data_IF_968620834655
#
_entry.id   IF_968620834655
#
_cell.length_a   1.000
_cell.length_b   1.000
_cell.length_c   1.000
_cell.angle_alpha   90.00
_cell.angle_beta   90.00
_cell.angle_gamma   90.00
#
_symmetry.space_group_name_H-M   'P 1'
#
loop_
_entity.id
_entity.type
_entity.pdbx_description
1 polymer ?
#
# COMPACT_ATOMS: atom_id res chain seq x y z
N UNK A 1 -8.52 -7.54 -13.27
CA UNK A 1 -9.58 -6.39 -12.68
C UNK A 1 -10.79 -6.73 -12.67
N UNK A 2 -11.34 -8.09 -12.12
CA UNK A 2 -12.31 -8.75 -12.84
C UNK A 2 -13.89 -7.73 -11.84
N UNK A 3 -13.65 -8.31 -10.62
CA UNK A 3 -14.83 -7.80 -9.72
C UNK A 3 -15.31 -6.38 -9.71
N UNK A 4 -14.47 -5.39 -9.81
CA UNK A 4 -14.87 -3.86 -9.68
C UNK A 4 -15.16 -3.45 -11.28
N UNK A 5 -14.44 -4.28 -12.05
CA UNK A 5 -15.07 -3.95 -14.21
C UNK A 5 -16.43 -5.10 -14.09
N UNK A 6 -16.88 -6.00 -13.75
CA UNK A 6 -17.79 -6.80 -13.76
C UNK A 6 -18.96 -6.91 -12.73
N UNK A 7 -18.82 -5.90 -12.13
CA UNK A 7 -20.14 -5.48 -10.57
C UNK A 7 -21.27 -4.74 -11.25
N UNK A 8 -22.32 -5.39 -10.89
CA UNK A 8 -23.88 -4.45 -12.11
C UNK A 8 -23.45 -3.09 -11.81
N UNK A 9 -23.13 -2.34 -10.92
CA UNK A 9 -22.70 -1.03 -10.67
C UNK A 9 -21.13 -0.56 -10.67
N UNK A 10 -20.66 -0.36 -11.87
CA UNK A 10 -19.01 -0.28 -12.12
C UNK A 10 -18.75 1.07 -11.60
N UNK A 11 -17.13 0.61 -10.52
CA UNK A 11 -16.93 1.88 -9.84
C UNK A 11 -17.21 3.28 -10.85
N UNK A 12 -17.05 3.54 -12.41
CA UNK A 12 -16.99 5.09 -12.56
C UNK A 12 -17.88 5.11 -13.06
N UNK A 13 -19.38 4.26 -13.04
CA UNK A 13 -20.66 4.86 -13.03
C UNK A 13 -21.01 5.86 -11.25
N UNK A 14 -20.23 5.40 -10.26
CA UNK A 14 -20.17 5.61 -9.32
C UNK A 14 -19.82 6.82 -8.63
N UNK A 15 -18.18 6.72 -9.28
CA UNK A 15 -17.66 7.70 -8.78
C UNK A 15 -16.60 8.90 -10.59
N UNK A 16 -16.92 10.31 -9.83
CA UNK A 16 -16.17 10.50 -11.41
C UNK A 16 -15.02 10.68 -11.40
N UNK A 17 -14.77 10.93 -12.60
CA UNK A 17 -13.18 11.05 -12.88
C UNK A 17 -12.30 12.06 -11.87
N UNK A 18 -12.88 13.66 -11.87
CA UNK A 18 -12.11 14.33 -10.99
C UNK A 18 -11.78 13.92 -9.62
N UNK A 19 -13.16 12.63 -9.05
CA UNK A 19 -13.37 12.24 -7.42
C UNK A 19 -11.81 11.47 -7.84
N UNK A 20 -11.66 10.48 -9.29
CA UNK A 20 -10.43 9.80 -8.99
C UNK A 20 -9.10 10.74 -9.57
N UNK A 21 -9.48 11.64 -9.88
CA UNK A 21 -7.96 12.36 -10.04
C UNK A 21 -7.11 12.77 -8.67
N UNK A 22 -8.52 13.37 -7.71
CA UNK A 22 -8.21 13.87 -6.39
C UNK A 22 -7.54 12.97 -5.91
N UNK A 23 -7.84 11.69 -5.82
CA UNK A 23 -7.41 10.61 -5.04
C UNK A 23 -6.17 9.97 -4.60
N UNK A 24 -5.75 10.55 -6.56
CA UNK A 24 -4.50 10.05 -6.81
C UNK A 24 -3.53 11.18 -6.51
N UNK A 25 -3.54 12.44 -6.77
CA UNK A 25 -2.72 13.63 -6.27
C UNK A 25 -3.17 13.46 -4.49
N UNK A 26 -3.66 13.50 -3.67
CA UNK A 26 -4.27 13.09 -2.10
C UNK A 26 -3.26 12.00 -2.09
N UNK A 27 -3.20 10.65 -2.29
CA UNK A 27 -2.57 9.26 -2.60
C UNK A 27 -0.51 10.00 -2.64
N UNK A 28 -0.57 10.57 -3.59
CA UNK A 28 0.80 10.68 -4.39
C UNK A 28 1.56 11.66 -2.83
N UNK A 29 0.96 12.41 -2.64
CA UNK A 29 1.08 13.88 -1.73
C UNK A 29 1.36 12.97 -0.02
N UNK A 30 0.00 12.50 0.70
CA UNK A 30 0.32 11.77 1.56
C UNK A 30 0.59 10.28 1.72
N UNK A 31 0.32 9.26 0.32
CA UNK A 31 0.95 8.53 0.84
C UNK A 31 -0.32 7.44 1.32
N UNK A 32 0.47 6.68 2.66
CA UNK A 32 -0.52 5.82 2.96
C UNK A 32 -1.58 5.93 4.10
N UNK A 33 -1.28 7.34 4.48
CA UNK A 33 -2.09 8.47 5.28
C UNK A 33 -3.14 9.68 4.41
N UNK A 34 -3.03 8.95 3.36
CA UNK A 34 -3.99 10.12 2.58
C UNK A 34 -4.98 10.49 3.16
N UNK A 35 -6.18 11.01 2.21
CA UNK A 35 -7.71 10.99 2.33
C UNK A 35 -8.00 10.50 0.88
N UNK A 36 -8.93 9.76 0.80
CA UNK A 36 -9.51 8.97 -0.33
C UNK A 36 -10.93 9.45 -0.20
N UNK A 37 -11.72 9.75 -1.21
CA UNK A 37 -13.51 9.28 -1.30
C UNK A 37 -13.27 8.02 -2.03
N UNK A 38 -14.38 7.86 -1.53
CA UNK A 38 -14.89 6.39 -2.13
C UNK A 38 -16.79 6.00 -1.78
N UNK A 39 -17.23 5.71 -3.50
CA UNK A 39 -18.38 6.10 -3.70
C UNK A 39 -19.31 5.01 -2.64
N UNK A 40 -20.13 5.44 -1.52
CA UNK A 40 -21.11 4.96 -0.89
C UNK A 40 -20.62 5.01 0.58
N UNK A 41 -19.22 5.39 0.88
CA UNK A 41 -18.37 5.62 1.73
C UNK A 41 -18.33 6.82 2.44
N UNK A 42 -17.58 7.33 1.21
CA UNK A 42 -17.04 8.73 1.74
C UNK A 42 -16.03 8.83 1.65
N UNK A 43 -14.97 9.84 2.80
CA UNK A 43 -13.58 9.89 2.55
C UNK A 43 -13.19 9.28 3.83
N UNK A 44 -12.33 8.09 3.65
CA UNK A 44 -12.09 7.13 3.67
C UNK A 44 -10.87 6.93 3.76
N UNK A 45 -9.01 6.31 4.93
CA UNK A 45 -8.20 6.43 4.84
C UNK A 45 -7.78 5.25 3.44
N UNK A 46 -6.63 4.93 3.14
CA UNK A 46 -6.41 4.81 2.23
C UNK A 46 -6.39 2.63 3.18
N UNK A 47 -5.66 3.01 3.93
CA UNK A 47 -5.53 1.68 5.36
C UNK A 47 -7.04 0.67 5.17
N UNK A 48 -8.07 1.71 5.54
CA UNK A 48 -9.39 1.44 5.79
C UNK A 48 -9.78 0.93 4.21
N UNK A 49 -9.36 1.52 3.40
CA UNK A 49 -10.67 1.35 2.37
C UNK A 49 -9.99 -0.18 1.97
N UNK A 50 -8.72 -0.15 1.59
CA UNK A 50 -7.70 -1.81 1.30
C UNK A 50 -8.58 -3.12 2.34
N UNK A 51 -8.21 -2.60 3.93
CA UNK A 51 -8.75 -3.85 4.67
C UNK A 51 -10.33 -4.23 4.82
N UNK A 52 -10.15 -2.78 4.60
CA UNK A 52 -12.27 -3.51 4.48
C UNK A 52 -12.95 -4.16 3.48
N UNK A 53 -12.78 -3.33 1.88
CA UNK A 53 -13.26 -3.58 0.77
C UNK A 53 -12.28 -4.18 -0.15
N UNK A 54 -10.76 -3.37 -0.53
CA UNK A 54 -10.58 -4.12 -1.80
C UNK A 54 -9.52 -4.85 -1.46
N UNK A 55 -8.88 -5.68 -0.54
CA UNK A 55 -8.64 -7.15 -0.37
C UNK A 55 -9.59 -7.84 -0.32
N UNK A 56 -11.02 -8.28 0.00
CA UNK A 56 -12.00 -8.87 -0.65
C UNK A 56 -12.39 -9.23 -2.04
N UNK A 57 -12.59 -7.93 -2.61
CA UNK A 57 -12.43 -7.44 -4.20
C UNK A 57 -11.52 -8.16 -4.55
N UNK A 58 -10.05 -7.90 -4.31
CA UNK A 58 -9.28 -9.05 -5.04
C UNK A 58 -9.01 -10.31 -4.28
N UNK A 59 -9.73 -10.86 -3.50
CA UNK A 59 -9.62 -12.05 -3.57
C UNK A 59 -10.53 -13.01 -4.25
N UNK A 60 -11.64 -12.38 -4.34
CA UNK A 60 -13.16 -12.76 -5.22
C UNK A 60 -12.29 -12.65 -6.95
N UNK A 61 -11.50 -11.39 -7.21
CA UNK A 61 -11.36 -11.32 -8.76
C UNK A 61 -9.99 -12.18 -8.70
N UNK A 62 -9.02 -12.71 -8.25
CA UNK A 62 -8.23 -13.63 -8.42
C UNK A 62 -8.42 -14.89 -8.37
N UNK A 63 -9.43 -15.30 -7.92
CA UNK A 63 -10.25 -17.02 -7.54
C UNK A 63 -11.28 -16.91 -8.75
N UNK A 64 -11.50 -16.41 -9.47
CA UNK A 64 -12.39 -15.54 -11.07
C UNK A 64 -11.73 -15.93 -11.80
N UNK A 65 -10.23 -15.68 -11.58
CA UNK A 65 -9.11 -16.41 -13.05
C UNK A 65 -8.29 -17.51 -13.04
N UNK A 66 -8.94 -18.25 -10.96
CA UNK A 66 -8.04 -19.82 -10.92
C UNK A 66 -6.74 -19.57 -10.60
N UNK A 67 -6.29 -18.17 -9.65
CA UNK A 67 -5.33 -18.00 -9.29
C UNK A 67 -5.13 -18.89 -7.97
N UNK A 68 -4.26 -19.35 -7.93
CA UNK A 68 -3.88 -21.00 -6.52
C UNK A 68 -3.91 -20.14 -5.21
N UNK A 69 -5.32 -20.88 -4.41
CA UNK A 69 -5.57 -20.01 -3.07
C UNK A 69 -4.28 -19.39 -2.38
N UNK A 70 -3.28 -20.29 -2.27
CA UNK A 70 -2.49 -20.46 -1.52
C UNK A 70 -1.28 -19.25 -2.01
N UNK A 71 -0.96 -19.16 -3.12
CA UNK A 71 -0.45 -17.76 -3.73
C UNK A 71 -1.06 -16.78 -3.49
N UNK A 72 -2.50 -16.49 -3.69
CA UNK A 72 -3.34 -15.31 -3.29
C UNK A 72 -3.02 -15.21 -2.08
N UNK A 73 -3.40 -16.33 -0.83
CA UNK A 73 -3.40 -15.80 0.40
C UNK A 73 -1.96 -15.31 0.86
N UNK A 74 -1.29 -16.08 0.24
CA UNK A 74 0.45 -15.26 0.30
C UNK A 74 0.53 -13.85 0.23
N UNK A 75 -0.06 -13.46 -1.18
CA UNK A 75 0.58 -11.69 -1.58
C UNK A 75 -0.54 -10.85 -1.33
N UNK A 76 -1.71 -11.44 -0.86
CA UNK A 76 -3.01 -10.50 -0.24
C UNK A 76 -2.44 -10.12 0.89
N UNK A 77 -2.05 -11.19 2.14
CA UNK A 77 -1.54 -11.38 3.35
C UNK A 77 -0.34 -10.25 3.41
N UNK A 78 0.52 -10.35 2.77
CA UNK A 78 1.76 -8.91 2.37
C UNK A 78 0.75 -7.56 2.36
N UNK A 79 0.27 -7.46 1.57
CA UNK A 79 -1.12 -6.32 1.32
C UNK A 79 -1.43 -5.47 3.23
N UNK A 80 -2.25 -6.65 3.12
CA UNK A 80 -2.94 -6.64 4.78
C UNK A 80 -2.05 -6.17 5.86
N UNK A 81 -0.79 -7.00 6.10
CA UNK A 81 0.36 -6.48 6.84
C UNK A 81 0.49 -4.88 6.48
N UNK A 82 0.84 -4.54 5.01
CA UNK A 82 1.48 -3.38 5.32
C UNK A 82 0.38 -2.12 5.35
N UNK A 83 -1.19 -2.65 5.43
CA UNK A 83 -1.99 -1.72 6.08
C UNK A 83 -2.38 -1.78 7.19
N UNK A 84 -2.29 -2.57 7.95
CA UNK A 84 -2.36 -3.24 9.73
C UNK A 84 -0.97 -2.12 10.36
N UNK A 85 0.12 -2.19 9.92
CA UNK A 85 1.17 -1.86 10.14
C UNK A 85 1.35 -0.66 10.03
N UNK A 86 0.88 0.51 8.61
CA UNK A 86 1.21 1.12 7.98
C UNK A 86 2.56 1.11 7.59
N UNK A 87 3.55 0.63 7.12
CA UNK A 87 4.83 0.40 7.08
C UNK A 87 4.43 -0.64 5.39
N UNK A 88 4.96 0.57 4.07
CA UNK A 88 5.36 0.24 3.19
C UNK A 88 7.00 0.84 2.62
N UNK A 89 7.27 0.27 1.60
CA UNK A 89 8.65 1.15 1.16
C UNK A 89 8.65 2.67 1.24
N UNK A 90 8.32 2.89 0.85
CA UNK A 90 8.47 4.25 0.95
C UNK A 90 8.26 5.48 2.94
N UNK A 91 7.49 4.97 3.49
CA UNK A 91 7.75 5.07 4.80
C UNK A 91 8.85 4.61 5.84
N UNK A 92 9.15 3.27 5.50
CA UNK A 92 10.23 2.60 5.92
C UNK A 92 11.31 3.50 5.29
N UNK A 93 11.61 3.71 4.51
CA UNK A 93 12.93 4.58 3.78
C UNK A 93 12.69 5.95 4.73
N UNK A 94 12.08 6.64 4.67
CA UNK A 94 11.79 7.80 5.31
C UNK A 94 12.13 7.64 6.45
N UNK A 95 11.53 6.82 7.68
CA UNK A 95 11.51 6.59 8.98
C UNK A 95 13.21 6.22 9.23
N UNK A 96 14.29 4.88 8.55
CA UNK A 96 15.33 4.62 8.27
C UNK A 96 16.17 6.08 8.32
N UNK A 97 16.02 6.79 7.11
CA UNK A 97 16.76 7.62 7.06
C UNK A 97 16.33 8.65 8.43
N UNK A 98 15.59 9.18 8.92
CA UNK A 98 15.33 10.05 9.85
C UNK A 98 15.95 9.60 11.21
N UNK A 99 15.47 8.18 10.83
CA UNK A 99 16.56 7.68 12.37
C UNK A 99 17.85 7.70 12.89
N UNK A 100 18.75 7.78 11.28
CA UNK A 100 19.66 7.52 11.10
C UNK A 100 20.17 9.36 11.62
N UNK A 101 19.94 10.23 10.90
CA UNK A 101 19.67 11.38 10.89
C UNK A 101 19.88 11.73 12.87
N UNK A 102 18.62 11.49 13.22
CA UNK A 102 18.21 11.71 14.97
C UNK A 102 19.37 11.15 15.56
N UNK A 103 19.90 10.16 15.07
CA UNK A 103 21.70 9.22 15.81
C UNK A 103 22.58 9.76 15.17
N UNK A 104 22.79 10.95 14.37
CA UNK A 104 24.32 12.06 14.28
C UNK A 104 24.30 11.97 12.82
N UNK A 105 24.16 10.68 12.14
CA UNK A 105 24.88 10.93 10.59
C UNK A 105 24.07 12.34 10.07
N UNK A 106 24.82 12.56 8.80
CA UNK A 106 24.97 13.80 7.88
C UNK A 106 23.68 13.13 7.16
N UNK A 107 22.98 14.29 6.21
CA UNK A 107 22.10 13.60 5.33
C UNK A 107 22.21 12.09 4.34
N UNK A 108 23.62 12.60 3.81
CA UNK A 108 24.27 11.87 2.55
C UNK A 108 24.90 10.28 3.69
N UNK A 109 24.98 10.56 4.54
CA UNK A 109 25.48 9.31 5.48
C UNK A 109 24.30 8.32 5.12
N UNK A 110 23.29 9.28 6.37
CA UNK A 110 21.65 8.25 6.44
C UNK A 110 21.59 8.29 4.88
N UNK A 111 21.62 8.82 3.78
CA UNK A 111 21.18 8.03 2.68
C UNK A 111 21.66 6.70 2.39
N UNK A 112 23.06 6.77 2.32
CA UNK A 112 23.56 5.54 1.83
C UNK A 112 23.68 4.30 3.09
N UNK A 113 23.58 4.55 4.18
CA UNK A 113 23.03 3.85 4.97
C UNK A 113 21.72 3.16 5.21
N UNK A 114 21.03 4.33 4.60
CA UNK A 114 19.31 3.23 4.19
C UNK A 114 19.37 2.44 2.56
N UNK A 115 20.12 3.10 1.90
CA UNK A 115 20.01 2.30 0.59
C UNK A 115 21.00 0.90 1.28
N UNK A 116 22.12 0.75 1.93
CA UNK A 116 22.68 -0.71 2.53
C UNK A 116 21.87 -1.71 3.14
N UNK A 117 20.55 -1.22 3.59
CA UNK A 117 20.05 -2.13 4.46
C UNK A 117 18.92 -1.74 3.38
N UNK A 118 18.43 -1.28 2.86
CA UNK A 118 17.14 -1.93 1.47
C UNK A 118 17.11 -2.79 1.05
N UNK A 119 19.19 -2.77 0.25
CA UNK A 119 19.79 -4.00 -0.34
C UNK A 119 18.96 -5.29 0.22
N UNK A 120 20.25 -5.09 0.97
CA UNK A 120 20.36 -6.34 2.10
C UNK A 120 18.63 -7.02 2.29
N UNK A 121 17.89 -6.04 2.85
CA UNK A 121 16.73 -6.93 2.95
C UNK A 121 15.68 -7.07 1.93
N UNK A 122 16.04 -6.41 0.66
CA UNK A 122 15.68 -6.80 -0.53
C UNK A 122 16.39 -8.41 -1.22
N UNK A 123 17.12 -8.37 -0.48
CA UNK A 123 18.08 -9.59 -1.14
C UNK A 123 17.60 -11.21 -0.35
N UNK A 124 16.96 -10.34 0.60
CA UNK A 124 16.35 -11.78 1.62
C UNK A 124 15.11 -12.04 0.98
N UNK A 125 14.16 -11.06 0.66
CA UNK A 125 12.81 -11.41 -0.13
C UNK A 125 11.97 -10.97 0.70
N UNK A 126 12.17 -10.86 2.44
CA UNK A 126 11.29 -10.56 3.46
C UNK A 126 10.05 -9.18 3.19
N UNK A 127 8.71 -9.25 3.37
CA UNK A 127 8.41 -8.42 3.16
C UNK A 127 8.38 -6.66 4.14
N UNK A 128 8.52 -5.34 3.19
CA UNK A 128 8.69 -4.59 4.02
C UNK A 128 8.22 -3.97 4.95
N UNK A 129 7.18 -4.69 5.67
CA UNK A 129 6.75 -4.20 7.14
C UNK A 129 7.06 -5.57 8.40
N UNK A 130 8.10 -6.69 7.95
CA UNK A 130 8.61 -7.44 8.93
C UNK A 130 9.76 -6.51 8.99
N UNK A 131 10.75 -5.40 8.13
CA UNK A 131 11.80 -4.83 8.55
C UNK A 131 11.32 -3.96 9.97
N UNK A 132 12.84 -4.52 10.30
CA UNK A 132 13.98 -3.13 11.62
C UNK A 132 14.07 -1.82 11.20
N UNK A 133 13.92 -1.15 12.43
CA UNK A 133 14.01 0.51 11.97
C UNK A 133 15.89 0.91 13.05
#
# INVERSE_FOLDING_TARGET
>A
MHALAQADRPLWTQMTFDAAEENLHSAARDGIEARLYWPEIGWIGPRELVLRRLLALAAEGLDGYGVDPAERDRYLGVVEQRCLTGRNGAVWQRENVAARERAGATRSEALHGMLADYLEHMHAGEPVHTWEL
#
